data_IF_761338581168
#
_entry.id   IF_761338581168
#
_cell.length_a   1.000
_cell.length_b   1.000
_cell.length_c   1.000
_cell.angle_alpha   90.00
_cell.angle_beta   90.00
_cell.angle_gamma   90.00
#
_symmetry.space_group_name_H-M   'P 1'
#
loop_
_entity.id
_entity.type
_entity.pdbx_description
1 polymer ?
#
# COMPACT_ATOMS: atom_id res chain seq x y z
N UNK A 1 -50.45 -50.10 28.08
CA UNK A 1 -51.03 -48.54 27.59
C UNK A 1 -50.22 -48.34 27.42
N UNK A 2 -49.54 -48.25 25.69
CA UNK A 2 -50.30 -46.99 24.70
C UNK A 2 -49.91 -45.66 24.95
N UNK A 3 -49.18 -45.16 24.08
CA UNK A 3 -49.04 -44.67 22.90
C UNK A 3 -47.82 -44.05 22.07
N UNK A 4 -47.01 -44.10 21.51
CA UNK A 4 -46.96 -43.15 19.74
C UNK A 4 -46.79 -42.14 19.75
N UNK A 5 -45.89 -41.27 19.10
CA UNK A 5 -45.71 -40.26 18.10
C UNK A 5 -44.50 -39.58 17.42
N UNK A 6 -44.67 -40.26 16.32
CA UNK A 6 -43.40 -39.71 15.22
C UNK A 6 -43.09 -37.93 15.22
N UNK A 7 -41.89 -37.61 14.62
CA UNK A 7 -42.22 -36.35 14.25
C UNK A 7 -42.26 -35.89 12.52
N UNK A 8 -42.50 -35.09 12.15
CA UNK A 8 -43.14 -35.19 10.95
C UNK A 8 -42.06 -34.51 9.98
N UNK A 9 -42.29 -35.10 8.73
CA UNK A 9 -41.63 -34.24 7.27
C UNK A 9 -42.12 -32.68 7.01
N UNK A 10 -41.29 -31.76 7.17
CA UNK A 10 -41.44 -30.84 6.49
C UNK A 10 -40.40 -30.03 5.29
N UNK A 11 -41.23 -30.34 3.97
CA UNK A 11 -40.64 -30.01 2.57
C UNK A 11 -40.44 -28.37 2.48
N UNK A 12 -39.73 -28.05 1.72
CA UNK A 12 -40.28 -26.89 0.29
C UNK A 12 -39.74 -25.41 1.18
N UNK A 13 -38.47 -24.91 0.13
CA UNK A 13 -38.46 -24.06 -0.49
C UNK A 13 -37.22 -23.39 -1.21
N UNK A 14 -37.04 -23.64 -2.30
CA UNK A 14 -36.61 -22.61 -3.09
C UNK A 14 -36.59 -21.36 -3.15
N UNK A 15 -35.33 -20.43 -3.35
CA UNK A 15 -35.46 -19.17 -3.42
C UNK A 15 -34.42 -18.90 -4.33
N UNK A 16 -34.55 -19.00 -5.68
CA UNK A 16 -34.14 -17.97 -6.85
C UNK A 16 -33.24 -17.04 -6.41
N UNK A 17 -32.00 -16.85 -6.34
CA UNK A 17 -31.31 -15.58 -6.10
C UNK A 17 -30.70 -15.16 -7.62
N UNK A 18 -31.61 -13.81 -8.44
CA UNK A 18 -30.98 -12.94 -8.97
C UNK A 18 -30.12 -12.73 -8.97
N UNK A 19 -28.75 -13.14 -9.69
CA UNK A 19 -27.28 -12.73 -10.01
C UNK A 19 -27.43 -11.40 -10.59
N UNK A 20 -27.79 -10.15 -10.13
CA UNK A 20 -27.39 -8.76 -11.25
C UNK A 20 -26.26 -8.64 -10.94
N UNK A 21 -25.53 -8.71 -12.24
CA UNK A 21 -24.45 -8.64 -12.81
C UNK A 21 -23.74 -7.08 -12.70
N UNK A 22 -23.00 -6.32 -12.35
CA UNK A 22 -22.78 -4.93 -12.40
C UNK A 22 -21.78 -5.25 -13.29
N UNK A 23 -22.02 -4.38 -14.68
CA UNK A 23 -21.41 -3.90 -15.73
C UNK A 23 -20.57 -3.12 -15.50
N UNK A 24 -19.01 -3.47 -15.61
CA UNK A 24 -18.09 -2.07 -15.32
C UNK A 24 -17.67 -1.71 -16.60
N UNK A 25 -18.56 -0.28 -16.95
CA UNK A 25 -18.52 0.41 -17.99
C UNK A 25 -17.12 0.77 -18.04
N UNK A 26 -16.63 0.39 -19.44
CA UNK A 26 -14.74 1.02 -19.55
C UNK A 26 -14.90 2.54 -20.19
N UNK A 27 -14.24 3.06 -19.20
CA UNK A 27 -14.24 4.95 -19.22
C UNK A 27 -13.42 4.82 -20.61
N UNK A 28 -13.94 5.50 -21.68
CA UNK A 28 -13.03 5.58 -23.04
C UNK A 28 -12.82 7.09 -22.78
N UNK A 29 -11.16 7.10 -22.92
CA UNK A 29 -11.09 8.98 -22.74
C UNK A 29 -10.52 9.64 -23.92
N UNK A 30 -10.93 10.85 -23.91
CA UNK A 30 -10.93 11.34 -25.34
C UNK A 30 -9.75 12.71 -25.15
N UNK A 31 -8.98 12.49 -26.33
CA UNK A 31 -7.68 13.54 -26.18
C UNK A 31 -8.00 14.66 -27.12
N UNK A 32 -8.60 16.29 -26.75
CA UNK A 32 -9.18 17.03 -27.45
C UNK A 32 -7.31 17.96 -27.56
N UNK A 33 -7.52 18.64 -28.75
CA UNK A 33 -6.94 19.38 -29.41
C UNK A 33 -6.86 20.56 -28.72
N UNK A 34 -5.78 21.35 -28.31
CA UNK A 34 -6.11 22.74 -27.97
C UNK A 34 -4.69 23.19 -27.08
N UNK A 35 -4.09 24.17 -26.69
CA UNK A 35 -3.67 24.61 -26.01
C UNK A 35 -4.25 24.89 -24.34
N UNK A 36 -4.67 24.67 -23.27
CA UNK A 36 -3.64 23.24 -23.36
C UNK A 36 -4.77 22.42 -23.91
N UNK A 37 -4.02 20.92 -23.99
CA UNK A 37 -4.40 19.57 -24.51
C UNK A 37 -4.73 19.09 -23.50
N UNK A 38 -6.47 18.74 -23.70
CA UNK A 38 -7.56 18.34 -22.36
C UNK A 38 -7.15 17.22 -22.58
N UNK A 39 -7.43 16.13 -21.64
CA UNK A 39 -8.34 14.91 -20.93
C UNK A 39 -9.22 14.72 -20.68
N UNK A 40 -10.11 14.06 -20.95
CA UNK A 40 -11.95 13.62 -20.43
C UNK A 40 -12.23 12.47 -20.89
N UNK A 41 -13.19 11.90 -19.75
CA UNK A 41 -14.24 10.82 -20.08
C UNK A 41 -15.54 11.21 -19.93
N UNK A 42 -15.55 12.53 -19.58
CA UNK A 42 -17.22 12.94 -19.59
C UNK A 42 -17.92 13.05 -20.99
N UNK A 43 -17.22 12.93 -21.97
CA UNK A 43 -17.80 13.40 -23.22
C UNK A 43 -18.48 11.98 -23.88
N UNK A 44 -19.48 12.15 -24.41
CA UNK A 44 -20.25 11.15 -25.84
C UNK A 44 -19.26 10.94 -26.98
N UNK A 45 -19.07 9.97 -27.57
CA UNK A 45 -18.48 9.98 -28.65
C UNK A 45 -18.91 10.77 -29.68
N UNK A 46 -20.16 11.08 -30.38
CA UNK A 46 -20.46 12.08 -31.27
C UNK A 46 -20.25 13.66 -30.49
N UNK A 47 -19.96 14.10 -29.11
CA UNK A 47 -19.16 15.40 -28.95
C UNK A 47 -17.98 15.15 -28.92
N UNK A 48 -17.12 14.50 -28.90
CA UNK A 48 -15.78 14.10 -29.40
C UNK A 48 -15.17 14.36 -30.49
N UNK A 49 -16.23 13.55 -31.02
CA UNK A 49 -16.00 13.88 -32.62
C UNK A 49 -16.63 15.30 -33.25
N UNK A 50 -17.60 15.99 -33.13
CA UNK A 50 -17.79 17.12 -33.50
C UNK A 50 -16.60 18.16 -32.77
N UNK A 51 -15.65 17.73 -31.56
CA UNK A 51 -14.81 18.61 -31.07
C UNK A 51 -13.66 18.75 -31.56
N UNK A 52 -13.38 17.62 -32.74
CA UNK A 52 -12.06 17.03 -32.91
C UNK A 52 -11.09 15.97 -32.24
N UNK A 53 -11.81 15.82 -31.30
CA UNK A 53 -11.48 15.01 -30.26
C UNK A 53 -11.19 13.45 -30.24
N UNK A 54 -9.76 12.71 -30.03
CA UNK A 54 -9.37 11.40 -30.34
C UNK A 54 -9.62 10.62 -29.74
N UNK A 55 -10.46 9.38 -29.22
CA UNK A 55 -10.48 8.38 -28.71
C UNK A 55 -9.06 7.76 -28.09
N UNK A 56 -8.59 7.59 -26.69
CA UNK A 56 -7.83 7.01 -26.38
C UNK A 56 -8.37 5.60 -25.84
N UNK A 57 -7.60 4.73 -26.37
CA UNK A 57 -8.26 3.48 -25.97
C UNK A 57 -6.98 3.16 -24.85
N UNK A 58 -7.60 3.47 -23.52
CA UNK A 58 -6.50 3.20 -22.87
C UNK A 58 -6.09 1.53 -22.69
N UNK A 59 -4.72 1.73 -22.78
CA UNK A 59 -3.94 0.14 -21.95
C UNK A 59 -4.70 0.04 -20.76
N UNK A 60 -5.00 -1.26 -20.74
CA UNK A 60 -5.96 -1.37 -19.24
C UNK A 60 -4.92 -0.84 -17.90
N UNK A 61 -5.27 -0.18 -17.27
CA UNK A 61 -4.37 0.52 -16.14
C UNK A 61 -4.34 -1.01 -15.72
N UNK A 62 -3.18 -1.40 -14.94
CA UNK A 62 -3.62 -3.11 -14.43
C UNK A 62 -3.51 -2.31 -12.50
N UNK A 63 -4.86 -1.87 -12.28
CA UNK A 63 -5.16 -1.50 -10.97
C UNK A 63 -5.01 -3.38 -10.33
N UNK A 64 -4.06 -3.51 -9.85
CA UNK A 64 -3.90 -4.85 -8.99
C UNK A 64 -4.91 -4.23 -7.43
N UNK A 65 -5.74 -4.95 -7.86
CA UNK A 65 -7.43 -5.23 -6.91
C UNK A 65 -6.70 -5.53 -5.94
N UNK A 66 -6.59 -5.18 -4.63
CA UNK A 66 -6.24 -6.16 -3.30
C UNK A 66 -6.72 -7.53 -3.63
N UNK A 67 -5.82 -8.54 -3.75
CA UNK A 67 -6.30 -10.12 -3.99
C UNK A 67 -7.23 -9.96 -2.74
N UNK A 68 -8.62 -10.27 -2.70
CA UNK A 68 -9.09 -10.72 -1.36
C UNK A 68 -9.05 -12.06 -1.35
N UNK A 69 -8.12 -12.89 -0.46
CA UNK A 69 -7.68 -14.13 -0.34
C UNK A 69 -9.06 -14.92 -0.57
N UNK A 70 -8.94 -15.89 -1.51
CA UNK A 70 -9.49 -17.01 -2.65
C UNK A 70 -8.63 -18.12 -1.72
N UNK A 71 -9.73 -19.43 -1.46
CA UNK A 71 -9.04 -20.31 -1.38
C UNK A 71 -8.54 -21.13 -2.52
N UNK A 72 -7.02 -21.82 -2.35
CA UNK A 72 -6.40 -22.26 -3.47
C UNK A 72 -7.05 -23.06 -4.20
N UNK A 73 -7.12 -22.82 -5.51
CA UNK A 73 -7.46 -23.86 -6.88
C UNK A 73 -6.09 -23.53 -7.37
N UNK A 74 -5.54 -24.97 -7.56
CA UNK A 74 -4.53 -25.63 -8.24
C UNK A 74 -4.93 -25.19 -9.90
N UNK A 75 -4.11 -23.74 -10.33
CA UNK A 75 -4.17 -23.82 -11.49
C UNK A 75 -2.53 -24.29 -11.94
N UNK A 76 -2.86 -24.81 -13.13
CA UNK A 76 -1.27 -25.35 -13.73
C UNK A 76 -0.09 -24.04 -14.34
N UNK A 77 0.89 -23.98 -14.02
CA UNK A 77 2.00 -22.76 -13.84
C UNK A 77 2.13 -22.53 -15.86
N UNK A 78 1.26 -21.12 -16.01
CA UNK A 78 2.14 -20.16 -17.12
C UNK A 78 3.31 -19.98 -16.42
N UNK A 79 4.13 -20.28 -17.55
CA UNK A 79 5.54 -20.48 -17.12
C UNK A 79 5.51 -18.50 -17.75
N UNK A 80 5.38 -17.99 -16.63
CA UNK A 80 5.84 -16.49 -17.31
C UNK A 80 7.58 -16.67 -16.91
N UNK A 81 8.12 -16.31 -18.41
CA UNK A 81 9.08 -16.36 -18.85
C UNK A 81 10.37 -15.72 -17.81
N UNK A 82 10.72 -16.35 -16.93
CA UNK A 82 11.98 -16.65 -15.97
C UNK A 82 13.10 -15.83 -16.66
N UNK A 83 12.70 -14.75 -17.15
CA UNK A 83 14.01 -13.97 -17.10
C UNK A 83 15.07 -14.15 -15.79
N UNK A 84 15.60 -15.16 -15.28
CA UNK A 84 16.65 -15.20 -14.53
C UNK A 84 17.34 -14.19 -14.43
N UNK A 85 17.61 -13.30 -13.65
CA UNK A 85 18.64 -12.35 -14.09
C UNK A 85 20.10 -13.54 -13.29
N UNK A 86 20.85 -13.06 -13.86
CA UNK A 86 22.28 -13.32 -13.85
C UNK A 86 23.13 -13.27 -12.24
N UNK A 87 23.34 -14.43 -11.68
CA UNK A 87 23.75 -14.51 -10.48
C UNK A 87 24.73 -13.37 -10.26
N UNK A 88 25.52 -12.73 -11.20
CA UNK A 88 26.76 -12.08 -10.66
C UNK A 88 25.56 -10.61 -10.89
N UNK A 89 24.96 -10.42 -11.58
CA UNK A 89 23.90 -9.57 -11.93
C UNK A 89 23.13 -9.02 -10.62
N UNK A 90 22.45 -10.27 -10.15
CA UNK A 90 21.84 -10.55 -8.79
C UNK A 90 22.73 -9.57 -7.45
N UNK A 91 23.63 -9.98 -7.65
CA UNK A 91 24.92 -10.01 -6.83
C UNK A 91 25.02 -8.14 -6.11
N UNK A 92 25.39 -7.68 -7.65
CA UNK A 92 25.82 -6.47 -7.90
C UNK A 92 24.43 -5.47 -7.10
N UNK A 93 23.32 -6.13 -7.54
CA UNK A 93 22.11 -5.49 -6.72
C UNK A 93 21.93 -5.52 -5.56
N UNK A 94 22.15 -6.75 -4.96
CA UNK A 94 22.30 -7.13 -3.70
C UNK A 94 23.55 -5.76 -2.97
N UNK A 95 24.18 -6.20 -3.53
CA UNK A 95 25.67 -5.16 -2.56
C UNK A 95 25.10 -3.59 -3.23
N UNK A 96 24.43 -3.24 -4.37
CA UNK A 96 24.02 -1.74 -4.05
C UNK A 96 22.84 -1.52 -3.48
N UNK A 97 21.86 -2.56 -3.00
CA UNK A 97 20.62 -2.33 -1.92
C UNK A 97 21.45 -2.37 -0.70
N UNK A 98 22.59 -2.93 -0.67
CA UNK A 98 23.14 -3.36 1.07
C UNK A 98 23.83 -1.59 1.35
N UNK A 99 24.73 -1.08 0.33
CA UNK A 99 25.31 0.11 0.37
C UNK A 99 24.20 1.33 0.87
N UNK A 100 22.87 1.39 0.21
CA UNK A 100 22.28 2.50 0.70
C UNK A 100 21.35 2.12 1.86
N UNK A 101 20.91 0.39 1.94
CA UNK A 101 20.24 0.62 3.40
C UNK A 101 21.05 1.00 4.36
N UNK A 102 22.88 0.50 4.26
CA UNK A 102 23.91 1.24 5.36
C UNK A 102 23.78 2.43 5.50
N UNK A 103 23.62 2.88 4.28
CA UNK A 103 23.66 4.81 3.72
C UNK A 103 22.35 5.01 5.08
N UNK A 104 20.98 4.86 4.69
CA UNK A 104 20.34 5.11 5.60
C UNK A 104 20.04 4.59 7.03
N UNK A 105 20.76 3.70 7.43
CA UNK A 105 21.42 3.11 8.98
C UNK A 105 21.59 4.59 9.58
N UNK A 106 23.01 4.52 8.79
CA UNK A 106 24.06 5.29 9.49
C UNK A 106 23.06 6.92 9.59
N UNK A 107 22.20 7.55 8.54
CA UNK A 107 21.36 8.52 8.82
C UNK A 107 20.39 8.38 9.90
N UNK A 108 19.68 7.43 9.75
CA UNK A 108 18.33 7.20 10.98
C UNK A 108 19.45 6.79 12.18
N UNK A 109 20.22 6.37 12.10
CA UNK A 109 21.13 6.39 13.87
C UNK A 109 21.67 7.49 14.19
N UNK A 110 21.90 8.64 13.19
CA UNK A 110 22.71 9.71 13.10
C UNK A 110 21.13 10.75 13.85
N UNK A 111 19.85 10.60 13.45
CA UNK A 111 18.77 11.11 13.58
C UNK A 111 18.33 11.06 15.17
N UNK A 112 18.71 9.25 15.51
CA UNK A 112 18.03 9.10 16.63
C UNK A 112 18.89 9.06 17.90
N UNK A 113 20.45 9.41 17.35
CA UNK A 113 21.23 10.34 18.60
C UNK A 113 20.97 12.08 19.34
N UNK A 114 20.75 12.45 18.04
CA UNK A 114 20.23 13.90 18.21
C UNK A 114 19.14 13.69 18.99
N UNK A 115 17.97 13.51 18.64
CA UNK A 115 16.73 12.95 19.27
C UNK A 115 16.71 12.56 20.93
N UNK A 116 17.77 11.65 20.97
CA UNK A 116 17.99 11.07 22.36
C UNK A 116 18.79 12.11 22.91
N UNK A 117 19.64 12.83 22.51
CA UNK A 117 20.47 14.14 23.31
C UNK A 117 19.27 14.99 23.44
N UNK A 118 18.62 15.80 22.86
CA UNK A 118 17.62 16.51 23.03
C UNK A 118 15.98 15.47 23.84
N UNK A 119 16.39 14.90 24.00
CA UNK A 119 15.11 14.04 25.21
C UNK A 119 15.83 13.80 26.58
N UNK A 120 16.75 14.00 26.75
CA UNK A 120 17.87 13.91 27.71
C UNK A 120 17.63 13.19 28.66
N UNK A 121 17.09 11.78 28.06
CA UNK A 121 16.64 10.84 29.35
C UNK A 121 15.05 11.24 29.61
N UNK A 122 14.03 12.01 29.53
CA UNK A 122 13.26 12.63 29.21
C UNK A 122 13.47 13.78 30.81
N UNK A 123 14.06 14.94 30.24
CA UNK A 123 14.50 16.02 30.92
C UNK A 123 14.93 16.48 29.94
N UNK A 124 14.23 16.97 28.51
CA UNK A 124 14.83 17.86 27.81
C UNK A 124 14.91 19.27 28.61
N UNK A 125 16.31 20.22 27.62
CA UNK A 125 16.27 21.12 28.13
C UNK A 125 15.13 22.29 28.04
N UNK A 126 14.42 22.75 29.45
CA UNK A 126 13.61 23.71 29.13
C UNK A 126 14.21 25.45 28.00
N UNK A 127 13.13 25.42 27.14
CA UNK A 127 13.01 26.51 26.37
C UNK A 127 12.89 27.45 26.90
N UNK A 128 13.33 29.08 26.64
CA UNK A 128 12.58 30.53 27.05
C UNK A 128 11.03 30.87 26.48
N UNK A 129 10.90 29.96 25.45
CA UNK A 129 9.23 29.91 25.17
C UNK A 129 8.36 29.50 25.95
N UNK A 130 8.97 28.14 26.67
CA UNK A 130 7.93 27.58 27.29
C UNK A 130 7.67 27.94 28.91
N UNK A 131 7.01 28.67 28.89
CA UNK A 131 6.22 29.60 30.41
C UNK A 131 5.91 29.45 31.18
N UNK A 132 4.45 28.15 30.15
CA UNK A 132 3.86 26.91 30.37
C UNK A 132 4.27 25.81 30.68
N UNK A 133 3.94 25.28 32.25
CA UNK A 133 4.62 24.00 32.06
C UNK A 133 3.78 23.04 31.02
N UNK A 134 3.11 23.35 30.91
CA UNK A 134 2.24 22.42 29.97
C UNK A 134 2.94 21.87 28.42
N UNK A 135 3.05 23.35 27.98
CA UNK A 135 3.78 22.83 26.69
C UNK A 135 5.24 22.25 27.03
N UNK A 136 5.88 21.88 28.03
CA UNK A 136 7.10 21.60 27.76
C UNK A 136 6.83 20.41 28.28
N UNK A 137 5.63 19.76 28.90
CA UNK A 137 5.26 18.21 29.46
C UNK A 137 4.75 17.74 27.65
N UNK A 138 3.63 18.24 27.10
CA UNK A 138 3.74 18.05 25.53
C UNK A 138 4.83 17.82 24.50
N UNK A 139 6.17 18.88 24.80
CA UNK A 139 6.80 18.38 23.88
C UNK A 139 8.01 17.24 24.59
N UNK A 140 8.09 17.06 25.85
CA UNK A 140 8.53 15.91 26.14
C UNK A 140 7.92 14.76 26.26
N UNK A 141 6.77 14.62 26.12
CA UNK A 141 6.41 13.50 25.18
C UNK A 141 6.35 13.25 23.87
N UNK A 142 6.18 14.28 22.90
CA UNK A 142 6.56 14.89 21.97
C UNK A 142 7.93 13.99 21.34
N UNK A 143 8.95 14.47 21.82
CA UNK A 143 10.20 13.86 21.86
C UNK A 143 10.11 12.46 21.98
N UNK A 144 9.98 12.01 22.93
CA UNK A 144 9.72 10.61 23.37
C UNK A 144 9.06 9.53 22.32
N UNK A 145 7.99 10.22 21.76
CA UNK A 145 7.20 9.42 20.82
C UNK A 145 8.04 9.47 19.51
N UNK A 146 8.76 10.40 19.19
CA UNK A 146 9.28 10.69 18.31
C UNK A 146 10.93 9.62 18.08
N UNK A 147 11.13 9.52 19.46
CA UNK A 147 12.92 8.44 19.62
C UNK A 147 12.15 7.22 19.85
N UNK A 148 10.75 6.79 20.15
CA UNK A 148 10.45 5.31 19.97
C UNK A 148 10.05 5.21 17.80
N UNK A 149 9.49 6.07 17.69
CA UNK A 149 8.99 5.87 15.92
C UNK A 149 10.90 5.87 15.64
N UNK A 150 11.80 6.66 15.78
CA UNK A 150 13.34 6.33 14.94
C UNK A 150 13.98 5.02 15.76
N UNK A 151 13.38 4.77 16.99
CA UNK A 151 14.18 2.98 17.26
C UNK A 151 13.41 2.14 16.10
N UNK A 152 12.05 2.32 16.39
CA UNK A 152 11.63 1.44 15.35
C UNK A 152 12.22 1.48 13.79
N UNK A 153 12.23 2.15 13.27
CA UNK A 153 12.36 2.98 11.98
C UNK A 153 14.48 2.10 11.96
N UNK A 154 15.08 2.58 12.54
CA UNK A 154 16.54 1.68 13.19
C UNK A 154 16.84 0.05 12.93
N UNK A 155 15.30 -0.44 13.46
CA UNK A 155 15.38 -1.80 13.66
C UNK A 155 14.51 -2.29 12.73
N UNK A 156 14.22 -1.66 12.09
CA UNK A 156 13.52 -1.96 10.40
C UNK A 156 14.56 -1.70 9.74
N UNK A 157 15.07 -1.26 9.32
CA UNK A 157 16.63 -0.70 8.49
C UNK A 157 17.24 -2.25 8.72
N UNK A 158 17.97 -2.53 10.10
CA UNK A 158 18.45 -3.58 10.29
C UNK A 158 17.72 -4.71 9.94
N UNK A 159 16.56 -5.17 10.05
CA UNK A 159 16.29 -6.64 9.92
C UNK A 159 16.01 -6.24 8.06
N UNK A 160 15.81 -5.38 7.53
CA UNK A 160 16.14 -5.44 5.84
C UNK A 160 17.22 -5.77 5.08
N UNK A 161 18.84 -5.35 5.98
CA UNK A 161 19.92 -5.87 6.33
C UNK A 161 20.21 -7.15 6.31
N UNK A 162 19.61 -7.98 7.37
CA UNK A 162 19.84 -8.97 7.76
C UNK A 162 19.45 -10.03 7.06
N UNK A 163 18.24 -9.68 5.91
CA UNK A 163 17.66 -10.40 4.89
C UNK A 163 18.64 -10.42 3.64
N UNK A 164 19.59 -9.64 3.14
CA UNK A 164 20.35 -9.39 1.91
C UNK A 164 21.61 -10.55 2.68
N UNK A 165 21.78 -11.56 1.50
CA UNK A 165 23.21 -12.64 1.74
C UNK A 165 24.36 -11.95 1.86
N UNK A 166 25.14 -12.52 2.74
CA UNK A 166 26.32 -12.09 3.42
C UNK A 166 27.45 -11.84 2.55
#
# INVERSE_FOLDING_TARGET
MSARGAPSRWAVALLTVVAAGSASAQAVVYRCPGPPVLYTDAMTPKEAADKGCRSIEGTPITVFSPVKPKAPVVSASGTQGELRVDPKDQRVRDDDRRRVLEQELREAESRLAKLQQEYNNGQPERRGDERNYQKYLDRTAELKASVARQESDVQAIKRELGKLPP
#
